data_IF_265600685914
#
_entry.id   IF_265600685914
#
_cell.length_a   1.000
_cell.length_b   1.000
_cell.length_c   1.000
_cell.angle_alpha   90.00
_cell.angle_beta   90.00
_cell.angle_gamma   90.00
#
_symmetry.space_group_name_H-M   'P 1'
#
loop_
_entity.id
_entity.type
_entity.pdbx_description
1 polymer ?
#
# COMPACT_ATOMS: atom_id res chain seq x y z
N UNK A 1 -23.77 34.01 -74.31
CA UNK A 1 -24.64 32.70 -73.87
C UNK A 1 -24.42 31.53 -73.97
N UNK A 2 -23.11 31.20 -73.27
CA UNK A 2 -22.54 29.80 -73.18
C UNK A 2 -23.57 28.84 -72.65
N UNK A 3 -23.59 27.43 -73.63
CA UNK A 3 -25.41 26.75 -72.73
C UNK A 3 -25.12 25.86 -72.16
N UNK A 4 -22.79 25.38 -72.74
CA UNK A 4 -22.40 24.22 -72.29
C UNK A 4 -21.96 23.87 -70.34
N UNK A 5 -22.08 25.57 -69.96
CA UNK A 5 -21.97 25.12 -68.71
C UNK A 5 -22.44 26.55 -67.96
N UNK A 6 -22.94 26.09 -66.85
CA UNK A 6 -24.39 26.89 -65.96
C UNK A 6 -23.56 27.12 -64.94
N UNK A 7 -22.53 28.22 -64.74
CA UNK A 7 -21.88 28.48 -63.54
C UNK A 7 -22.80 28.89 -61.85
N UNK A 8 -23.79 29.96 -62.77
CA UNK A 8 -24.77 29.96 -61.71
C UNK A 8 -25.56 28.59 -61.09
N UNK A 9 -26.28 28.08 -61.97
CA UNK A 9 -26.32 26.68 -60.95
C UNK A 9 -24.81 25.50 -60.65
N UNK A 10 -23.99 25.65 -60.99
CA UNK A 10 -22.73 25.22 -60.09
C UNK A 10 -22.40 25.68 -59.00
N UNK A 11 -22.59 26.87 -58.77
CA UNK A 11 -22.54 27.39 -57.62
C UNK A 11 -23.65 27.66 -56.46
N UNK A 12 -24.93 27.26 -56.80
CA UNK A 12 -26.08 27.07 -56.39
C UNK A 12 -26.08 25.59 -55.33
N UNK A 13 -25.77 25.05 -56.41
CA UNK A 13 -24.82 23.43 -56.08
C UNK A 13 -24.10 23.15 -55.11
N UNK A 14 -23.21 24.23 -55.25
CA UNK A 14 -22.18 23.99 -53.82
C UNK A 14 -22.85 24.55 -52.69
N UNK A 15 -23.31 25.58 -52.78
CA UNK A 15 -24.16 26.53 -51.75
C UNK A 15 -24.67 25.30 -50.87
N UNK A 16 -25.67 24.66 -51.35
CA UNK A 16 -26.60 23.63 -51.18
C UNK A 16 -26.38 22.47 -50.39
N UNK A 17 -24.77 22.12 -50.97
CA UNK A 17 -23.90 20.73 -50.52
C UNK A 17 -23.49 21.50 -49.06
N UNK A 18 -23.27 22.86 -48.62
CA UNK A 18 -22.42 23.36 -47.50
C UNK A 18 -23.73 23.20 -46.34
N UNK A 19 -24.66 23.54 -46.68
CA UNK A 19 -26.11 23.58 -46.33
C UNK A 19 -26.62 22.99 -45.69
N UNK A 20 -26.48 21.82 -46.36
CA UNK A 20 -26.97 20.14 -46.49
C UNK A 20 -25.70 19.47 -44.74
N UNK A 21 -24.39 19.78 -44.93
CA UNK A 21 -23.59 19.57 -44.39
C UNK A 21 -23.77 20.09 -42.98
N UNK A 22 -24.16 21.56 -42.69
CA UNK A 22 -24.22 22.60 -41.59
C UNK A 22 -25.70 21.70 -41.16
N UNK A 23 -26.66 21.33 -42.32
CA UNK A 23 -28.26 20.58 -41.23
C UNK A 23 -28.00 19.46 -40.72
N UNK A 24 -27.02 18.69 -41.15
CA UNK A 24 -26.73 16.75 -41.02
C UNK A 24 -26.01 17.39 -39.43
N UNK A 25 -25.06 18.18 -39.16
CA UNK A 25 -24.47 18.43 -37.83
C UNK A 25 -25.23 19.12 -37.16
N UNK A 26 -26.04 19.63 -37.36
CA UNK A 26 -27.03 20.33 -36.45
C UNK A 26 -28.00 19.09 -35.65
N UNK A 27 -28.62 18.26 -36.98
CA UNK A 27 -29.12 17.40 -36.43
C UNK A 27 -28.49 16.31 -36.02
N UNK A 28 -27.34 16.34 -36.07
CA UNK A 28 -26.75 15.03 -34.82
C UNK A 28 -26.25 15.62 -33.89
N UNK A 29 -25.97 17.00 -33.67
CA UNK A 29 -26.36 17.50 -32.23
C UNK A 29 -27.59 17.58 -31.73
N UNK A 30 -28.88 17.94 -32.55
CA UNK A 30 -29.70 17.67 -31.40
C UNK A 30 -30.00 16.49 -30.90
N UNK A 31 -30.00 15.27 -31.83
CA UNK A 31 -30.13 13.60 -32.08
C UNK A 31 -29.15 13.32 -30.65
N UNK A 32 -28.24 13.86 -30.73
CA UNK A 32 -27.60 13.06 -29.31
C UNK A 32 -27.21 14.05 -28.10
N UNK A 33 -27.70 15.01 -28.22
CA UNK A 33 -28.26 15.92 -26.50
C UNK A 33 -26.89 16.41 -26.35
N UNK A 34 -25.45 16.08 -26.84
CA UNK A 34 -24.14 16.78 -26.70
C UNK A 34 -23.81 17.76 -27.68
N UNK A 35 -23.37 19.15 -27.26
CA UNK A 35 -22.96 20.38 -28.36
C UNK A 35 -21.48 19.68 -29.16
N UNK A 36 -20.58 18.82 -28.32
CA UNK A 36 -19.55 18.03 -28.99
C UNK A 36 -19.43 16.81 -29.31
N UNK A 37 -19.94 16.33 -30.38
CA UNK A 37 -19.68 15.01 -30.81
C UNK A 37 -18.65 14.65 -31.30
N UNK A 38 -17.81 15.64 -31.65
CA UNK A 38 -16.04 14.85 -32.76
C UNK A 38 -15.59 15.76 -32.48
N UNK A 39 -14.41 15.09 -32.60
CA UNK A 39 -12.84 15.87 -31.79
C UNK A 39 -12.93 17.29 -32.89
N UNK A 40 -13.67 17.21 -33.93
CA UNK A 40 -13.28 18.71 -35.18
C UNK A 40 -14.61 19.08 -34.83
N UNK A 41 -15.36 19.33 -34.14
CA UNK A 41 -16.29 21.14 -33.44
C UNK A 41 -15.23 21.32 -32.31
N UNK A 42 -14.81 20.39 -31.60
CA UNK A 42 -13.84 21.50 -30.58
C UNK A 42 -13.36 20.39 -29.70
N UNK A 43 -11.62 20.14 -30.81
CA UNK A 43 -10.63 19.06 -29.47
C UNK A 43 -10.77 20.01 -28.34
N UNK A 44 -10.44 21.03 -27.94
CA UNK A 44 -9.99 21.43 -26.26
C UNK A 44 -10.98 21.27 -25.48
N UNK A 45 -12.80 21.15 -25.70
CA UNK A 45 -13.41 21.16 -25.12
C UNK A 45 -13.69 19.67 -24.77
N UNK A 46 -13.52 18.73 -26.14
CA UNK A 46 -13.67 17.35 -26.22
C UNK A 46 -12.88 16.66 -25.03
N UNK A 47 -11.36 17.19 -25.35
CA UNK A 47 -10.77 16.78 -23.79
C UNK A 47 -10.65 17.02 -22.46
N UNK A 48 -11.06 18.17 -22.64
CA UNK A 48 -11.48 19.01 -20.74
C UNK A 48 -12.74 17.43 -20.26
N UNK A 49 -13.88 17.56 -21.82
CA UNK A 49 -14.85 17.04 -20.87
C UNK A 49 -14.77 15.65 -20.60
N UNK A 50 -13.74 15.09 -21.52
CA UNK A 50 -13.36 13.36 -21.53
C UNK A 50 -12.79 13.51 -19.83
N UNK A 51 -11.52 14.47 -19.23
CA UNK A 51 -10.81 14.65 -18.05
C UNK A 51 -12.03 14.35 -17.22
N UNK A 52 -13.10 15.27 -17.41
CA UNK A 52 -13.85 15.74 -16.12
C UNK A 52 -14.89 14.15 -16.20
N UNK A 53 -14.83 13.50 -17.40
CA UNK A 53 -16.16 12.15 -17.38
C UNK A 53 -14.94 11.07 -16.49
N UNK A 54 -13.80 11.32 -16.49
CA UNK A 54 -12.84 10.14 -15.98
C UNK A 54 -12.66 10.48 -14.98
N UNK A 55 -13.27 11.94 -14.23
CA UNK A 55 -12.69 12.31 -12.91
C UNK A 55 -14.21 11.71 -11.86
N UNK A 56 -15.55 11.95 -12.98
CA UNK A 56 -16.91 11.51 -12.35
C UNK A 56 -16.68 9.78 -11.89
N UNK A 57 -15.96 8.96 -13.32
CA UNK A 57 -16.09 7.41 -12.79
C UNK A 57 -15.10 7.35 -11.81
N UNK A 58 -14.11 7.61 -11.70
CA UNK A 58 -12.98 8.21 -10.17
C UNK A 58 -13.88 8.36 -8.87
N UNK A 59 -14.50 9.41 -8.96
CA UNK A 59 -15.50 9.78 -7.57
C UNK A 59 -16.51 8.65 -7.17
N UNK A 60 -17.14 8.41 -8.49
CA UNK A 60 -18.25 7.73 -8.11
C UNK A 60 -17.64 5.71 -7.36
N UNK A 61 -16.47 5.35 -8.14
CA UNK A 61 -15.68 4.55 -7.41
C UNK A 61 -14.72 4.99 -5.66
N UNK A 62 -14.76 6.24 -6.38
CA UNK A 62 -14.14 6.68 -4.75
C UNK A 62 -15.32 6.67 -3.57
N UNK A 63 -16.60 6.96 -4.11
CA UNK A 63 -17.71 6.99 -3.13
C UNK A 63 -18.14 5.52 -2.63
N UNK A 64 -18.03 4.65 -3.82
CA UNK A 64 -18.28 3.55 -3.45
C UNK A 64 -17.39 2.57 -2.30
N UNK A 65 -15.78 2.67 -2.60
CA UNK A 65 -15.04 2.73 -1.66
C UNK A 65 -15.02 3.09 -0.19
N UNK A 66 -15.55 3.95 -0.55
CA UNK A 66 -15.55 5.26 0.77
C UNK A 66 -17.09 4.09 1.97
N UNK A 67 -17.93 4.21 1.23
CA UNK A 67 -18.99 3.20 1.65
C UNK A 67 -18.45 1.60 2.02
N UNK A 68 -17.70 1.08 1.68
CA UNK A 68 -17.21 -0.26 1.55
C UNK A 68 -16.21 -0.04 2.97
N UNK A 69 -15.81 1.23 3.25
CA UNK A 69 -15.09 1.74 4.62
C UNK A 69 -15.85 1.92 5.87
N UNK A 70 -17.01 2.92 5.52
CA UNK A 70 -17.56 2.59 6.58
C UNK A 70 -18.74 1.53 7.18
N UNK A 71 -18.53 0.43 6.07
CA UNK A 71 -19.35 -1.04 6.39
C UNK A 71 -18.27 -1.50 7.17
N UNK A 72 -16.84 -1.47 7.25
CA UNK A 72 -16.09 -2.23 7.70
C UNK A 72 -15.98 -1.65 9.12
N UNK A 73 -16.07 -0.05 9.60
CA UNK A 73 -15.87 0.40 10.01
C UNK A 73 -16.93 0.07 11.42
N UNK A 74 -18.13 -0.08 10.70
CA UNK A 74 -19.37 -0.28 11.61
C UNK A 74 -19.42 -1.91 11.99
N UNK A 75 -18.34 -2.72 11.34
CA UNK A 75 -18.54 -3.62 12.06
C UNK A 75 -17.81 -3.98 12.83
N UNK A 76 -16.52 -3.19 12.38
CA UNK A 76 -15.44 -3.29 13.94
C UNK A 76 -16.61 -2.48 15.26
N UNK A 77 -16.88 -1.75 15.14
CA UNK A 77 -17.63 -0.57 15.93
C UNK A 77 -18.67 -2.02 16.86
N UNK A 78 -19.69 -2.37 16.30
CA UNK A 78 -21.04 -3.52 16.46
C UNK A 78 -19.53 -4.50 17.44
N UNK A 79 -18.71 -5.01 16.82
CA UNK A 79 -17.63 -5.96 18.08
C UNK A 79 -16.73 -5.03 19.17
N UNK A 80 -16.57 -3.74 18.87
CA UNK A 80 -16.20 -3.31 20.24
C UNK A 80 -17.18 -2.95 20.98
N UNK A 81 -18.47 -2.77 20.71
CA UNK A 81 -19.82 -2.59 21.46
C UNK A 81 -19.78 -3.90 22.22
N UNK A 82 -19.41 -4.99 22.19
CA UNK A 82 -19.81 -6.12 22.77
C UNK A 82 -18.67 -6.26 23.51
N UNK A 83 -17.17 -5.79 23.40
CA UNK A 83 -16.46 -5.81 24.45
C UNK A 83 -16.30 -5.25 25.12
N UNK A 84 -16.39 -4.09 24.65
CA UNK A 84 -17.30 -2.56 26.19
C UNK A 84 -18.03 -3.03 26.96
N UNK A 85 -19.19 -3.95 26.80
CA UNK A 85 -20.70 -4.53 27.45
C UNK A 85 -19.37 -5.48 28.48
N UNK A 86 -18.88 -6.33 27.92
CA UNK A 86 -17.86 -7.82 28.56
C UNK A 86 -17.13 -6.72 29.73
N UNK A 87 -16.51 -5.81 29.13
CA UNK A 87 -15.16 -4.81 30.18
C UNK A 87 -15.86 -4.22 31.32
N UNK A 88 -17.56 -4.21 31.03
CA UNK A 88 -18.58 -3.24 32.37
C UNK A 88 -18.79 -4.87 33.17
N UNK A 89 -19.39 -5.62 32.59
CA UNK A 89 -19.34 -6.99 33.18
C UNK A 89 -18.10 -7.32 34.52
N UNK A 90 -16.61 -7.43 33.81
CA UNK A 90 -15.57 -7.48 34.39
C UNK A 90 -15.33 -6.39 35.54
N UNK A 91 -15.68 -5.18 35.24
CA UNK A 91 -15.80 -4.15 36.55
C UNK A 91 -16.94 -4.45 37.32
N UNK A 92 -17.91 -4.67 37.24
CA UNK A 92 -18.97 -5.37 38.53
C UNK A 92 -18.85 -6.61 39.04
N UNK A 93 -17.89 -7.59 38.12
CA UNK A 93 -17.06 -8.53 39.16
C UNK A 93 -16.18 -8.40 39.82
N UNK A 94 -15.51 -7.57 39.22
CA UNK A 94 -14.05 -6.51 40.07
C UNK A 94 -14.56 -6.01 41.10
N UNK A 95 -15.42 -5.14 41.20
CA UNK A 95 -16.05 -4.55 42.54
C UNK A 95 -16.83 -5.40 43.54
N UNK A 96 -17.51 -6.43 43.10
CA UNK A 96 -18.13 -7.86 43.80
C UNK A 96 -17.60 -8.73 44.49
N UNK A 97 -15.96 -9.01 43.92
CA UNK A 97 -14.86 -9.52 44.57
C UNK A 97 -14.11 -8.70 45.57
N UNK A 98 -13.99 -7.49 45.17
CA UNK A 98 -13.62 -6.45 46.35
C UNK A 98 -14.24 -6.24 47.77
N UNK A 99 -15.27 -6.74 48.00
CA UNK A 99 -16.37 -7.61 48.92
C UNK A 99 -15.68 -8.17 50.15
N UNK A 100 -14.81 -7.39 51.25
CA UNK A 100 -14.53 -8.67 52.14
C UNK A 100 -15.59 -9.59 52.92
N UNK A 101 -16.55 -9.76 52.65
CA UNK A 101 -17.63 -10.45 53.35
C UNK A 101 -17.79 -11.70 51.83
N UNK A 102 -17.20 -11.77 50.82
CA UNK A 102 -17.00 -12.93 49.89
C UNK A 102 -16.06 -14.19 51.09
N UNK A 103 -16.70 -15.11 50.50
CA UNK A 103 -15.74 -16.39 50.66
C UNK A 103 -14.67 -16.51 49.59
N UNK A 104 -13.84 -17.33 50.01
CA UNK A 104 -12.36 -17.51 49.43
C UNK A 104 -13.33 -18.07 47.82
N UNK A 105 -14.12 -19.35 48.10
CA UNK A 105 -14.90 -20.19 46.80
C UNK A 105 -15.90 -19.23 45.69
N UNK A 106 -16.41 -18.10 46.75
CA UNK A 106 -17.19 -17.18 45.64
C UNK A 106 -16.00 -16.13 45.05
N UNK A 107 -14.75 -15.65 45.46
CA UNK A 107 -14.11 -14.83 44.42
C UNK A 107 -13.37 -15.88 43.55
N UNK A 108 -12.87 -17.08 43.73
CA UNK A 108 -12.73 -18.08 42.62
C UNK A 108 -13.91 -18.30 41.56
N UNK A 109 -14.85 -18.43 41.65
CA UNK A 109 -16.02 -18.44 40.74
C UNK A 109 -16.53 -16.87 40.10
N UNK A 110 -15.52 -16.06 40.34
CA UNK A 110 -16.01 -14.63 39.91
C UNK A 110 -14.71 -14.76 38.85
N UNK A 111 -13.35 -15.11 39.67
CA UNK A 111 -12.38 -15.40 38.72
C UNK A 111 -12.54 -16.26 37.91
N UNK A 112 -13.16 -17.64 37.51
CA UNK A 112 -13.56 -17.99 36.48
C UNK A 112 -14.39 -17.37 35.40
N UNK A 113 -15.75 -16.70 36.06
CA UNK A 113 -16.32 -16.10 34.44
C UNK A 113 -15.13 -14.63 34.39
N UNK A 114 -14.36 -13.90 34.74
CA UNK A 114 -14.02 -13.01 34.54
C UNK A 114 -12.32 -13.68 33.48
N UNK A 115 -12.26 -14.63 33.72
CA UNK A 115 -11.30 -15.68 32.50
C UNK A 115 -12.00 -15.97 31.38
N UNK A 116 -13.63 -16.19 31.64
CA UNK A 116 -14.16 -16.76 30.44
C UNK A 116 -14.83 -15.56 29.34
N UNK A 117 -14.65 -14.34 30.16
CA UNK A 117 -15.19 -12.82 29.76
C UNK A 117 -13.56 -12.30 28.95
N UNK A 118 -12.52 -13.08 29.52
CA UNK A 118 -11.44 -12.31 29.15
C UNK A 118 -11.41 -13.20 27.29
N UNK A 119 -11.70 -14.77 27.32
CA UNK A 119 -11.36 -15.51 26.33
C UNK A 119 -12.05 -15.60 25.39
N UNK A 120 -13.15 -15.02 26.24
CA UNK A 120 -14.39 -13.80 24.38
C UNK A 120 -14.20 -12.66 24.16
N UNK A 121 -13.11 -11.89 24.86
CA UNK A 121 -12.78 -10.78 24.01
C UNK A 121 -11.88 -11.30 23.18
N UNK A 122 -11.08 -11.66 23.62
CA UNK A 122 -9.73 -12.33 22.60
C UNK A 122 -10.50 -12.99 21.29
N UNK A 123 -11.55 -14.08 21.55
CA UNK A 123 -12.31 -14.43 20.56
C UNK A 123 -12.79 -13.61 19.80
N UNK A 124 -13.63 -12.43 19.76
CA UNK A 124 -14.18 -10.86 19.29
C UNK A 124 -12.83 -10.40 18.39
N UNK A 125 -11.48 -10.46 19.15
CA UNK A 125 -10.28 -9.20 18.17
C UNK A 125 -10.46 -10.81 17.43
N UNK A 126 -10.00 -11.66 17.27
CA UNK A 126 -9.19 -12.66 16.16
C UNK A 126 -10.07 -13.62 15.14
N UNK A 127 -11.39 -13.07 15.89
CA UNK A 127 -12.35 -13.42 14.82
C UNK A 127 -13.55 -12.37 14.02
N UNK A 128 -13.43 -11.06 14.45
CA UNK A 128 -14.24 -10.08 13.42
C UNK A 128 -13.24 -9.88 12.48
N UNK A 129 -14.20 -9.76 11.20
CA UNK A 129 -13.49 -9.83 10.14
C UNK A 129 -14.88 -8.87 8.55
N UNK A 130 -13.98 -8.40 8.21
CA UNK A 130 -14.63 -7.72 6.59
C UNK A 130 -13.52 -8.24 5.50
N UNK A 131 -14.39 -8.65 4.82
CA UNK A 131 -14.25 -9.42 3.86
C UNK A 131 -13.12 -9.66 3.58
N UNK A 132 -12.75 -10.88 4.61
CA UNK A 132 -11.71 -12.02 4.83
C UNK A 132 -10.90 -11.15 5.54
N UNK A 133 -10.61 -9.98 6.06
CA UNK A 133 -9.55 -9.32 6.72
C UNK A 133 -10.30 -9.08 8.44
N UNK A 134 -9.47 -9.07 9.11
CA UNK A 134 -8.81 -9.04 10.65
C UNK A 134 -8.71 -7.45 10.55
N UNK A 135 -9.75 -7.50 11.47
CA UNK A 135 -10.10 -5.70 12.01
C UNK A 135 -9.74 -5.64 13.53
N UNK A 136 -10.15 -6.17 13.95
CA UNK A 136 -9.10 -6.32 15.45
C UNK A 136 -8.10 -6.97 16.48
N UNK A 137 -7.20 -8.13 15.02
CA UNK A 137 -6.10 -8.87 15.39
C UNK A 137 -5.07 -8.47 15.74
N UNK A 138 -4.93 -6.78 15.58
CA UNK A 138 -3.61 -6.24 15.23
C UNK A 138 -2.58 -6.62 14.15
N UNK A 139 -2.51 -5.77 12.98
CA UNK A 139 -1.84 -7.16 11.93
C UNK A 139 -0.46 -6.55 12.61
N UNK A 140 0.24 -7.74 11.61
CA UNK A 140 1.60 -8.35 11.30
C UNK A 140 2.44 -7.07 11.19
N UNK A 141 1.75 -6.02 10.98
CA UNK A 141 2.33 -4.50 10.45
C UNK A 141 3.54 -4.05 11.34
N UNK A 142 4.51 -4.95 12.31
CA UNK A 142 5.83 -4.63 12.59
C UNK A 142 6.64 -4.56 11.41
N UNK A 143 6.15 -3.02 10.35
CA UNK A 143 7.12 -3.09 9.20
C UNK A 143 8.26 -3.38 9.80
N UNK A 144 9.10 -4.11 9.30
CA UNK A 144 10.30 -4.29 9.86
C UNK A 144 10.63 -3.47 8.24
N UNK A 145 11.58 -2.34 8.85
CA UNK A 145 11.88 -1.22 7.75
C UNK A 145 13.64 -1.60 7.77
N UNK A 146 13.65 -2.41 7.23
CA UNK A 146 15.30 -2.64 6.48
C UNK A 146 15.87 -1.52 5.83
N UNK A 147 16.25 -0.41 6.61
CA UNK A 147 17.17 0.75 6.09
C UNK A 147 18.00 -0.10 5.55
N UNK A 148 18.47 0.63 4.70
CA UNK A 148 19.94 0.99 3.64
C UNK A 148 20.97 2.05 4.14
N UNK A 149 21.43 0.99 4.93
CA UNK A 149 22.56 1.65 5.93
C UNK A 149 24.15 1.84 5.62
N UNK A 150 24.85 3.04 5.82
CA UNK A 150 25.86 2.85 5.43
C UNK A 150 27.01 2.98 6.84
N UNK A 151 27.31 2.15 7.86
CA UNK A 151 28.19 2.32 8.69
C UNK A 151 29.53 2.30 8.23
N UNK A 152 29.77 3.48 8.71
CA UNK A 152 31.40 3.76 8.57
C UNK A 152 32.18 3.44 7.09
N UNK A 153 30.90 3.77 6.13
CA UNK A 153 31.29 3.28 4.86
C UNK A 153 31.13 2.19 4.18
N UNK A 154 30.57 1.40 4.98
CA UNK A 154 30.37 -0.43 4.65
C UNK A 154 28.50 -0.32 4.80
N UNK A 155 28.40 -0.71 3.20
CA UNK A 155 26.86 -0.66 3.03
C UNK A 155 26.42 -2.27 3.37
N UNK A 156 25.66 -2.01 3.97
CA UNK A 156 24.80 -3.34 4.68
C UNK A 156 23.19 -2.80 4.92
N UNK A 157 22.21 -4.13 5.33
CA UNK A 157 21.30 -4.17 6.24
C UNK A 157 21.34 -3.97 7.66
N UNK A 158 20.55 -2.65 7.96
CA UNK A 158 19.47 -2.78 9.69
C UNK A 158 18.66 -3.71 9.65
N UNK A 159 18.51 -4.12 10.25
CA UNK A 159 17.38 -4.68 11.15
C UNK A 159 17.59 -4.36 12.38
N UNK A 160 15.93 -3.93 12.65
CA UNK A 160 15.45 -3.84 14.00
C UNK A 160 14.60 -4.56 14.39
N UNK A 161 14.67 -5.26 15.52
CA UNK A 161 13.80 -6.34 15.97
C UNK A 161 13.00 -5.77 17.18
N UNK A 162 12.73 -4.20 17.18
CA UNK A 162 12.06 -3.64 18.29
C UNK A 162 12.37 -3.78 19.74
N UNK A 163 13.75 -4.30 19.83
CA UNK A 163 14.56 -4.11 21.23
C UNK A 163 15.43 -2.94 21.32
N UNK A 164 16.31 -2.98 22.65
CA UNK A 164 17.24 -1.87 22.61
C UNK A 164 18.10 -1.65 21.76
N UNK A 165 18.70 -2.87 20.29
CA UNK A 165 19.44 -2.81 19.75
C UNK A 165 19.38 -3.45 18.66
N UNK A 166 20.10 -2.55 17.52
CA UNK A 166 19.50 -2.94 16.40
C UNK A 166 21.16 -3.84 15.22
N UNK A 167 20.61 -4.75 14.48
CA UNK A 167 21.71 -5.97 14.16
C UNK A 167 22.16 -4.95 12.89
N UNK A 168 23.64 -4.70 12.03
CA UNK A 168 23.94 -4.47 10.70
C UNK A 168 24.40 -6.23 10.53
N UNK A 169 24.10 -6.28 9.13
CA UNK A 169 24.82 -7.02 8.06
C UNK A 169 24.91 -7.13 6.99
N UNK A 170 26.26 -7.38 6.71
CA UNK A 170 26.89 -7.09 5.48
C UNK A 170 27.36 -8.19 5.26
N UNK A 171 27.23 -8.45 3.90
CA UNK A 171 28.16 -9.70 3.06
C UNK A 171 29.16 -9.55 2.69
N UNK A 172 30.41 -9.98 3.30
CA UNK A 172 32.17 -10.24 3.14
C UNK A 172 32.64 -11.05 2.34
N UNK A 173 33.11 -11.31 1.72
CA UNK A 173 34.14 -12.48 0.69
C UNK A 173 35.28 -11.71 0.60
N UNK A 174 35.99 -13.44 1.16
CA UNK A 174 37.39 -13.61 1.07
C UNK A 174 38.05 -12.91 -0.24
N UNK A 175 38.66 -12.30 -0.23
CA UNK A 175 39.79 -11.40 -1.59
C UNK A 175 38.62 -10.28 -1.67
N UNK A 176 37.81 -9.70 -1.37
CA UNK A 176 37.02 -8.05 -1.24
C UNK A 176 38.06 -7.31 0.14
N UNK A 177 38.38 -6.01 -0.47
CA UNK A 177 39.14 -4.88 -0.28
C UNK A 177 37.52 -3.80 0.55
N UNK A 178 37.67 -3.84 1.56
CA UNK A 178 36.43 -2.99 2.26
C UNK A 178 37.09 -1.82 2.86
N UNK A 179 36.54 -0.33 2.50
CA UNK A 179 36.91 0.77 3.14
C UNK A 179 35.58 0.73 4.76
N UNK A 180 36.36 0.80 5.98
CA UNK A 180 36.02 1.06 7.11
C UNK A 180 36.47 2.50 7.66
N UNK A 181 36.05 3.33 8.06
CA UNK A 181 36.13 4.41 8.59
C UNK A 181 36.80 5.71 7.99
N UNK A 182 37.43 5.19 6.76
CA UNK A 182 38.56 5.35 6.09
C UNK A 182 39.56 4.79 5.77
N UNK A 183 40.25 3.43 6.52
CA UNK A 183 41.08 2.60 6.34
C UNK A 183 40.56 1.21 5.34
N UNK A 184 41.45 1.04 4.45
CA UNK A 184 41.31 -0.21 3.37
C UNK A 184 41.57 -1.81 4.24
N UNK A 185 40.92 -2.72 4.30
CA UNK A 185 41.12 -3.92 4.87
C UNK A 185 40.67 -5.05 4.01
N UNK A 186 41.63 -5.83 3.81
CA UNK A 186 41.32 -7.14 3.19
C UNK A 186 41.34 -7.99 4.10
N UNK A 187 40.01 -8.79 2.98
CA UNK A 187 39.58 -9.82 3.72
C UNK A 187 39.83 -10.88 3.28
N UNK A 188 41.10 -11.57 3.91
CA UNK A 188 41.32 -13.01 3.89
C UNK A 188 40.73 -13.83 4.44
N UNK A 189 40.86 -15.80 3.92
CA UNK A 189 40.68 -16.65 4.79
C UNK A 189 41.71 -16.95 5.77
N UNK A 190 41.15 -17.31 6.99
CA UNK A 190 41.79 -17.86 7.92
C UNK A 190 43.63 -17.52 7.83
N UNK A 191 44.18 -17.01 8.74
CA UNK A 191 45.83 -16.70 9.12
C UNK A 191 46.67 -17.83 8.26
N UNK A 192 46.40 -18.89 8.55
CA UNK A 192 47.64 -20.13 8.68
C UNK A 192 47.46 -20.04 6.97
N UNK A 193 46.29 -20.21 6.19
CA UNK A 193 46.45 -20.72 4.84
C UNK A 193 47.02 -19.62 3.61
N UNK A 194 46.64 -18.79 4.13
CA UNK A 194 47.33 -17.01 3.41
C UNK A 194 49.47 -17.52 3.35
N UNK A 195 49.66 -17.20 4.75
CA UNK A 195 51.03 -17.19 4.68
C UNK A 195 51.64 -18.53 4.63
N UNK A 196 51.12 -19.32 3.93
CA UNK A 196 52.13 -20.98 3.56
C UNK A 196 51.85 -20.19 2.06
N UNK A 197 51.15 -19.36 1.54
CA UNK A 197 51.06 -19.51 0.00
C UNK A 197 52.27 -18.31 -0.09
N UNK A 198 52.50 -17.29 0.67
CA UNK A 198 53.12 -16.01 1.08
C UNK A 198 54.42 -16.76 0.93
N UNK A 199 54.83 -17.63 1.76
CA UNK A 199 56.28 -18.02 2.33
C UNK A 199 56.76 -18.91 0.94
N UNK A 200 55.51 -19.92 0.50
CA UNK A 200 55.88 -20.68 -1.11
C UNK A 200 56.17 -19.97 -1.52
N UNK A 201 55.79 -18.93 -2.18
CA UNK A 201 55.85 -18.01 -3.17
C UNK A 201 57.77 -17.09 -3.13
N UNK A 202 57.90 -16.75 -1.92
CA UNK A 202 59.30 -16.26 -1.72
C UNK A 202 60.47 -17.24 -1.64
N UNK A 203 59.84 -18.31 -1.55
CA UNK A 203 61.11 -19.54 -1.45
C UNK A 203 61.09 -19.97 -2.63
N UNK A 204 60.24 -20.05 -4.15
CA UNK A 204 60.18 -20.21 -5.26
C UNK A 204 60.70 -18.78 -5.90
N UNK A 205 60.58 -17.76 -5.55
CA UNK A 205 61.42 -16.37 -6.22
C UNK A 205 63.22 -16.47 -5.79
N UNK A 206 63.16 -17.19 -4.05
CA UNK A 206 64.84 -17.36 -3.77
C UNK A 206 65.46 -18.21 -4.89
N UNK A 207 64.59 -19.56 -5.08
CA UNK A 207 65.11 -20.76 -5.88
C UNK A 207 65.42 -20.03 -7.37
N UNK A 208 64.68 -19.06 -7.67
CA UNK A 208 65.19 -18.71 -9.05
C UNK A 208 65.92 -17.70 -9.07
N UNK A 209 66.98 -17.24 -7.84
CA UNK A 209 68.08 -16.58 -8.24
C UNK A 209 69.37 -17.55 -7.95
#
# INVERSE_FOLDING_TARGET
MVVQHNLTAINANRMLGITQGTLSSSTEKLSSGYKINRAADDAAGLSISEKMRKQIRGLDQASSNAEDGISAVQTAEGALQEVTDMLQRMNELAVQASNGTNSETDRQSIQDEIEQLTTEIDRVAETTKFNETYLLKGGKDTQCKILNSYDAGLKGDMYDDGGATATFTTNLKVGDSVSIAGKEYNIISDRNKTDAKERISNIQDQIKK
#
